data_IF_958466533776
#
_entry.id   IF_958466533776
#
_cell.length_a   1.000
_cell.length_b   1.000
_cell.length_c   1.000
_cell.angle_alpha   90.00
_cell.angle_beta   90.00
_cell.angle_gamma   90.00
#
_symmetry.space_group_name_H-M   'P 1'
#
loop_
_entity.id
_entity.type
_entity.pdbx_description
1 polymer ?
#
# COMPACT_ATOMS: atom_id res chain seq x y z
N UNK A 1 0.75 15.33 -1.20
CA UNK A 1 1.78 15.60 0.05
C UNK A 1 2.20 13.38 0.52
N UNK A 2 1.39 12.78 0.54
CA UNK A 2 1.26 11.78 1.07
C UNK A 2 2.37 10.55 0.34
N UNK A 3 2.42 10.94 -1.08
CA UNK A 3 2.83 10.06 -1.57
C UNK A 3 4.54 10.28 -1.75
N UNK A 4 4.83 11.44 -1.47
CA UNK A 4 6.46 11.78 -1.34
C UNK A 4 6.65 11.76 0.34
N UNK A 5 5.65 11.62 1.04
CA UNK A 5 5.81 11.51 2.39
C UNK A 5 6.24 9.26 2.23
N UNK A 6 6.00 8.94 1.63
CA UNK A 6 5.57 7.15 1.63
C UNK A 6 7.16 7.05 0.53
N UNK A 7 7.49 7.76 -0.71
CA UNK A 7 8.63 7.67 -1.29
C UNK A 7 9.36 7.94 -0.02
N UNK A 8 9.78 8.65 0.78
CA UNK A 8 10.71 9.40 1.26
C UNK A 8 11.20 8.55 2.37
N UNK A 9 10.38 7.95 3.10
CA UNK A 9 9.97 6.31 4.04
C UNK A 9 11.45 5.40 3.21
N UNK A 10 10.69 4.90 1.62
CA UNK A 10 10.90 3.91 1.14
C UNK A 10 12.48 4.39 0.58
N UNK A 11 12.45 5.81 -0.02
CA UNK A 11 14.15 5.60 0.35
C UNK A 11 15.17 5.92 1.25
N UNK A 12 14.79 6.36 2.22
CA UNK A 12 16.12 6.57 3.42
C UNK A 12 16.12 5.30 4.29
N UNK A 13 17.29 5.19 4.33
CA UNK A 13 17.57 3.96 5.35
C UNK A 13 18.23 4.55 6.83
N UNK A 14 17.21 3.72 7.62
CA UNK A 14 17.66 4.41 9.21
C UNK A 14 19.17 3.05 9.61
N UNK A 15 20.26 3.99 9.94
CA UNK A 15 21.33 3.25 10.00
C UNK A 15 21.42 2.16 11.38
N UNK A 16 20.00 2.10 12.28
CA UNK A 16 20.15 1.43 13.46
C UNK A 16 18.92 0.58 13.73
N UNK A 17 18.40 0.63 11.98
CA UNK A 17 17.00 -0.01 12.09
C UNK A 17 17.16 -1.49 11.01
N UNK A 18 17.15 -2.85 11.38
CA UNK A 18 17.34 -3.80 10.47
C UNK A 18 16.10 -4.20 9.50
N UNK A 19 15.22 -3.62 10.12
CA UNK A 19 13.30 -3.81 8.98
C UNK A 19 12.74 -2.61 9.79
N UNK A 20 12.30 -1.75 8.28
CA UNK A 20 11.38 -0.41 8.64
C UNK A 20 10.15 -1.06 8.43
N UNK A 21 8.72 -0.33 8.72
CA UNK A 21 8.00 -0.60 9.12
C UNK A 21 6.98 0.85 8.64
N UNK A 22 6.34 0.35 7.58
CA UNK A 22 5.44 2.14 7.23
C UNK A 22 4.09 2.01 7.68
N UNK A 23 3.03 2.27 8.69
CA UNK A 23 1.52 2.19 8.23
C UNK A 23 0.73 2.90 8.03
N UNK A 24 0.03 2.63 7.11
CA UNK A 24 -1.16 3.56 6.15
C UNK A 24 -2.14 3.23 6.91
N UNK A 25 -2.97 4.07 7.50
CA UNK A 25 -4.18 4.07 7.44
C UNK A 25 -5.01 4.90 7.00
N UNK A 26 -6.30 4.80 7.42
CA UNK A 26 -7.47 5.29 6.98
C UNK A 26 -8.78 5.13 6.46
N UNK A 27 -9.95 5.70 6.17
CA UNK A 27 -10.87 4.76 6.23
C UNK A 27 -11.29 3.73 4.91
N UNK A 28 -12.27 3.03 5.04
CA UNK A 28 -12.11 2.09 4.11
C UNK A 28 -12.81 2.97 2.43
N UNK A 29 -11.93 1.87 1.32
CA UNK A 29 -11.96 2.70 0.05
C UNK A 29 -11.64 4.52 -0.14
N UNK A 30 -10.73 4.95 0.75
CA UNK A 30 -10.16 6.13 0.93
C UNK A 30 -8.70 6.14 -0.51
N UNK A 31 -8.36 5.27 -0.77
CA UNK A 31 -7.59 5.15 -1.89
C UNK A 31 -6.11 4.88 -1.36
N UNK A 32 -6.05 3.90 0.03
CA UNK A 32 -4.64 3.22 0.80
C UNK A 32 -3.99 2.51 -0.87
N UNK A 33 -4.54 1.54 -1.09
CA UNK A 33 -3.83 0.70 -1.91
C UNK A 33 -3.32 1.47 -3.28
N UNK A 34 -4.25 2.17 -3.91
CA UNK A 34 -3.47 3.29 -4.92
C UNK A 34 -2.64 4.08 -4.29
N UNK A 35 -2.45 4.54 -3.46
CA UNK A 35 -1.31 5.62 -3.07
C UNK A 35 -0.26 4.75 -3.27
N UNK A 36 -0.22 3.27 -2.42
CA UNK A 36 1.55 2.29 -2.81
C UNK A 36 1.45 2.14 -4.10
N UNK A 37 0.59 1.27 -4.88
CA UNK A 37 0.45 1.49 -6.24
C UNK A 37 0.98 2.31 -7.04
N UNK A 38 0.43 3.46 -6.65
CA UNK A 38 1.24 4.61 -7.19
C UNK A 38 2.72 5.05 -7.19
N UNK A 39 2.88 4.93 -5.69
CA UNK A 39 4.38 5.11 -5.17
C UNK A 39 5.16 3.89 -6.09
N UNK A 40 4.79 2.84 -6.05
CA UNK A 40 5.49 1.04 -6.71
C UNK A 40 5.65 1.95 -8.23
N UNK A 41 4.90 2.75 -8.48
CA UNK A 41 5.06 3.27 -10.14
C UNK A 41 6.13 4.11 -9.98
N UNK A 42 6.26 5.44 -8.95
CA UNK A 42 7.45 6.59 -8.71
C UNK A 42 8.63 5.44 -9.09
N UNK A 43 9.20 6.44 -10.71
CA UNK A 43 10.56 6.47 -10.99
C UNK A 43 11.79 5.85 -10.00
N UNK A 44 12.14 6.83 -9.04
CA UNK A 44 12.96 6.46 -7.92
C UNK A 44 12.54 5.64 -7.00
N UNK A 45 11.22 4.91 -7.24
CA UNK A 45 11.15 3.45 -6.12
C UNK A 45 11.45 2.45 -7.00
N UNK A 46 11.61 2.71 -8.78
CA UNK A 46 12.11 1.61 -9.65
C UNK A 46 13.19 1.24 -9.61
N UNK A 47 13.91 0.30 -9.43
CA UNK A 47 15.18 -0.33 -9.13
C UNK A 47 15.30 -0.29 -7.73
N UNK A 48 15.08 0.89 -7.10
CA UNK A 48 15.35 0.70 -5.91
C UNK A 48 14.83 -1.09 -4.96
N UNK A 49 13.56 -1.32 -4.96
CA UNK A 49 13.69 -2.25 -4.91
C UNK A 49 13.40 -3.56 -5.98
N UNK A 50 14.35 -4.71 -5.83
CA UNK A 50 14.22 -6.02 -6.78
C UNK A 50 12.91 -6.04 -6.85
N UNK A 51 11.90 -6.48 -5.81
CA UNK A 51 10.87 -7.18 -6.11
C UNK A 51 9.73 -6.17 -4.65
N UNK A 52 8.68 -6.59 -5.03
CA UNK A 52 6.98 -5.76 -4.38
C UNK A 52 6.61 -6.96 -4.22
N UNK A 53 6.25 -7.17 -2.94
CA UNK A 53 4.97 -8.11 -2.95
C UNK A 53 3.62 -7.97 -1.97
N UNK A 54 2.55 -7.93 -2.96
CA UNK A 54 1.45 -7.65 -2.05
C UNK A 54 0.65 -9.03 -1.37
N UNK A 55 0.13 -8.82 0.20
CA UNK A 55 -0.25 -9.62 0.94
C UNK A 55 -1.69 -9.10 1.09
N UNK A 56 -2.82 -9.58 0.49
CA UNK A 56 -4.03 -9.29 0.90
C UNK A 56 -4.34 -10.41 2.62
N UNK A 57 -5.31 -9.70 3.15
CA UNK A 57 -5.63 -10.20 4.46
C UNK A 57 -6.76 -11.74 4.49
N UNK A 58 -7.25 -11.43 2.63
CA UNK A 58 -7.98 -12.70 2.66
C UNK A 58 -7.01 -13.83 1.65
N UNK A 59 -5.96 -13.57 1.61
CA UNK A 59 -5.18 -14.94 0.57
C UNK A 59 -4.69 -15.83 1.79
N UNK A 60 -4.74 -15.53 3.25
CA UNK A 60 -4.44 -16.21 4.21
C UNK A 60 -6.12 -16.56 4.88
N UNK A 61 -6.37 -17.74 5.02
CA UNK A 61 -7.63 -18.04 5.49
C UNK A 61 -7.21 -18.61 7.16
N UNK A 62 -7.33 -17.55 7.89
CA UNK A 62 -7.28 -17.34 9.83
C UNK A 62 -5.50 -18.32 9.87
N UNK A 63 -5.00 -18.49 8.98
CA UNK A 63 -3.76 -19.47 9.53
C UNK A 63 -2.31 -18.40 9.20
N UNK A 64 -2.01 -17.78 10.69
CA UNK A 64 -1.12 -16.74 10.86
C UNK A 64 0.74 -17.68 10.38
N UNK A 65 0.66 -19.17 10.25
CA UNK A 65 1.42 -19.94 9.82
C UNK A 65 1.57 -19.77 8.31
N UNK A 66 0.26 -19.22 6.95
CA UNK A 66 0.73 -18.94 5.93
C UNK A 66 1.42 -17.87 5.15
N UNK A 67 1.70 -16.72 6.18
CA UNK A 67 1.96 -15.51 6.08
C UNK A 67 3.61 -15.57 6.47
N UNK A 68 4.15 -16.57 7.23
CA UNK A 68 5.56 -16.93 7.79
C UNK A 68 6.03 -17.82 6.72
N UNK A 69 5.10 -18.71 6.15
CA UNK A 69 5.53 -19.61 5.16
C UNK A 69 5.60 -18.95 3.63
N UNK A 70 5.01 -18.04 3.60
CA UNK A 70 5.04 -16.86 2.83
C UNK A 70 6.73 -16.23 2.38
N UNK A 71 6.69 -15.63 3.96
CA UNK A 71 7.84 -14.51 3.65
C UNK A 71 9.32 -15.35 3.79
N UNK A 72 8.77 -16.90 3.93
CA UNK A 72 10.51 -17.96 3.85
C UNK A 72 10.04 -18.37 2.70
N UNK A 73 8.97 -18.76 2.21
CA UNK A 73 9.32 -19.12 0.79
C UNK A 73 9.77 -18.48 -0.19
N UNK A 74 9.72 -17.15 -0.27
CA UNK A 74 10.18 -15.63 -0.53
C UNK A 74 11.89 -15.82 -0.45
N UNK A 75 11.76 -15.44 0.77
CA UNK A 75 13.49 -15.58 1.00
C UNK A 75 14.18 -16.84 0.37
N UNK A 76 13.45 -18.44 0.26
CA UNK A 76 14.39 -19.41 0.59
C UNK A 76 13.85 -19.53 -1.24
N UNK A 77 13.60 -18.90 -2.43
CA UNK A 77 13.72 -18.39 -3.64
C UNK A 77 14.93 -17.47 -4.30
N UNK A 78 15.07 -16.50 -3.00
CA UNK A 78 16.40 -15.63 -2.98
C UNK A 78 18.17 -16.07 -2.18
N UNK A 79 17.80 -17.10 -1.68
CA UNK A 79 19.04 -17.88 -1.21
C UNK A 79 19.76 -18.84 -2.43
N UNK A 80 19.07 -19.19 -2.94
CA UNK A 80 19.21 -19.91 -4.43
C UNK A 80 19.73 -19.73 -5.50
N UNK A 81 19.93 -18.84 -5.35
CA UNK A 81 20.30 -17.86 -6.78
C UNK A 81 21.93 -17.53 -6.79
N UNK A 82 22.60 -17.60 -7.71
CA UNK A 82 23.80 -18.10 -7.65
C UNK A 82 24.75 -16.34 -7.84
N UNK A 83 25.59 -16.21 -6.63
CA UNK A 83 26.04 -14.69 -6.13
C UNK A 83 26.73 -14.02 -7.14
N UNK A 84 25.88 -13.19 -7.65
CA UNK A 84 26.24 -11.71 -8.15
C UNK A 84 25.62 -10.60 -6.95
N UNK A 85 26.73 -10.32 -6.34
CA UNK A 85 25.85 -8.64 -5.41
C UNK A 85 24.76 -9.14 -4.18
N UNK A 86 25.21 -9.76 -3.34
CA UNK A 86 24.22 -10.14 -2.51
C UNK A 86 23.72 -8.93 -1.94
N UNK A 87 24.70 -7.79 -1.88
CA UNK A 87 24.75 -6.80 -1.02
C UNK A 87 23.78 -5.33 -1.14
N UNK A 88 23.03 -5.78 -2.22
CA UNK A 88 21.68 -4.48 -3.07
C UNK A 88 20.86 -4.63 -3.21
N UNK A 89 20.52 -6.12 -3.02
CA UNK A 89 19.40 -6.50 -3.18
C UNK A 89 18.11 -5.94 -1.89
N UNK A 90 16.93 -5.40 -2.38
CA UNK A 90 15.88 -5.16 -1.24
C UNK A 90 14.50 -5.41 -1.86
N UNK A 91 13.98 -5.73 -0.92
CA UNK A 91 12.35 -6.35 -1.36
C UNK A 91 11.39 -5.15 -0.15
N UNK A 92 10.44 -4.92 -0.95
CA UNK A 92 9.32 -4.45 -0.62
C UNK A 92 7.84 -5.15 0.10
N UNK A 93 7.37 -5.00 0.87
CA UNK A 93 6.27 -5.74 0.95
C UNK A 93 5.46 -5.16 1.74
N UNK A 94 4.31 -4.87 1.13
CA UNK A 94 2.67 -4.35 1.18
C UNK A 94 1.64 -5.32 1.94
N UNK A 95 1.60 -5.10 3.04
CA UNK A 95 0.79 -6.05 4.05
C UNK A 95 -0.67 -5.50 3.88
N UNK A 96 -2.00 -5.28 3.20
CA UNK A 96 -3.33 -4.95 3.20
C UNK A 96 -4.37 -6.00 3.81
N UNK A 97 -4.42 -5.17 5.30
CA UNK A 97 -5.18 -5.33 6.22
C UNK A 97 -6.99 -5.16 5.76
N UNK A 98 -7.68 -6.18 5.81
CA UNK A 98 -9.16 -5.66 6.10
C UNK A 98 -9.73 -5.66 7.33
N UNK A 99 -9.13 -6.32 8.50
CA UNK A 99 -9.41 -6.20 10.14
C UNK A 99 -8.30 -5.84 10.71
N UNK A 100 -8.13 -6.36 12.13
CA UNK A 100 -6.93 -6.04 12.81
C UNK A 100 -6.26 -7.35 12.71
N UNK A 101 -5.16 -7.53 12.90
CA UNK A 101 -3.71 -7.92 13.24
C UNK A 101 -4.03 -8.37 14.05
N UNK A 102 -3.90 -9.92 14.60
CA UNK A 102 -3.18 -10.58 16.36
C UNK A 102 -1.82 -9.98 16.19
N UNK A 103 -1.67 -9.77 17.61
CA UNK A 103 -0.35 -8.88 17.51
C UNK A 103 0.69 -10.38 17.85
N UNK A 104 0.39 -11.36 18.22
CA UNK A 104 1.64 -12.13 18.61
C UNK A 104 1.35 -12.76 16.76
N UNK A 105 0.68 -12.95 16.20
CA UNK A 105 0.97 -12.84 14.26
C UNK A 105 2.07 -11.95 13.55
N UNK A 106 1.32 -10.92 13.87
CA UNK A 106 2.51 -9.14 13.55
C UNK A 106 3.82 -10.12 14.40
N UNK A 107 4.16 -10.03 15.41
CA UNK A 107 5.79 -10.58 16.07
C UNK A 107 6.25 -11.58 15.61
N UNK A 108 5.30 -12.92 14.92
CA UNK A 108 5.82 -13.93 14.29
C UNK A 108 6.39 -13.27 12.36
N UNK A 109 5.26 -12.94 12.32
CA UNK A 109 5.53 -12.26 10.77
C UNK A 109 6.92 -11.19 10.83
N UNK A 110 6.96 -9.96 11.43
CA UNK A 110 8.38 -9.42 11.72
C UNK A 110 9.53 -10.43 12.32
N UNK A 111 9.08 -10.82 13.09
CA UNK A 111 10.70 -11.98 13.64
C UNK A 111 11.32 -12.67 12.15
N UNK A 112 9.79 -13.38 10.92
CA UNK A 112 10.66 -14.41 10.66
C UNK A 112 10.89 -12.97 9.25
N UNK A 113 10.06 -11.49 8.52
CA UNK A 113 10.82 -10.93 7.51
C UNK A 113 11.73 -10.44 8.06
N UNK A 114 12.58 -9.95 9.69
CA UNK A 114 14.04 -9.61 10.46
C UNK A 114 15.23 -10.98 10.24
N UNK A 115 14.79 -12.20 9.94
CA UNK A 115 15.61 -13.41 10.07
C UNK A 115 16.01 -13.31 8.24
N UNK A 116 15.05 -13.01 7.47
CA UNK A 116 14.44 -13.46 5.89
C UNK A 116 14.90 -12.50 4.89
N UNK A 117 14.39 -11.38 5.09
CA UNK A 117 14.74 -10.43 4.20
C UNK A 117 15.96 -9.82 3.94
N UNK A 118 16.31 -9.61 2.69
CA UNK A 118 17.85 -9.00 2.54
C UNK A 118 17.27 -7.24 3.86
N UNK A 119 18.96 -6.80 3.82
CA UNK A 119 18.98 -5.74 4.63
C UNK A 119 18.32 -4.42 3.54
N UNK A 120 17.75 -3.57 4.17
CA UNK A 120 17.09 -2.46 3.41
C UNK A 120 15.78 -2.95 2.97
N UNK A 121 15.30 -4.10 3.13
CA UNK A 121 14.07 -3.96 2.82
C UNK A 121 12.67 -3.89 3.51
N UNK A 122 11.80 -3.35 2.85
CA UNK A 122 11.10 -2.40 4.11
C UNK A 122 9.32 -3.35 3.98
N UNK A 123 8.62 -2.42 5.17
CA UNK A 123 6.96 -3.20 4.84
C UNK A 123 6.43 -2.05 4.72
N UNK A 124 5.15 -1.98 4.21
CA UNK A 124 4.38 -0.84 4.58
C UNK A 124 2.95 -1.98 4.74
N UNK A 125 2.32 -1.59 5.59
CA UNK A 125 1.00 -2.29 6.17
C UNK A 125 -0.11 -1.32 6.28
N UNK A 126 -0.94 -1.44 5.00
CA UNK A 126 -2.36 -0.82 5.16
C UNK A 126 -3.45 -1.21 6.08
N UNK A 127 -4.40 -0.16 6.60
CA UNK A 127 -5.70 -0.79 7.26
C UNK A 127 -6.56 0.56 7.38
N UNK A 128 -7.95 -0.14 7.82
CA UNK A 128 -8.68 1.17 8.31
C UNK A 128 -8.50 1.03 9.81
N UNK A 129 -7.80 0.35 10.53
CA UNK A 129 -8.00 0.02 11.81
C UNK A 129 -6.51 1.40 12.41
N UNK A 130 -6.65 2.03 12.64
CA UNK A 130 -5.88 2.86 13.64
C UNK A 130 -4.86 1.85 14.85
N UNK A 131 -5.29 0.88 15.24
CA UNK A 131 -4.64 -0.18 15.85
C UNK A 131 -3.26 -0.36 15.11
N UNK A 132 -3.11 -0.80 14.16
CA UNK A 132 -2.00 -0.89 13.40
C UNK A 132 -0.82 0.14 13.39
N UNK A 133 -0.96 1.19 14.09
CA UNK A 133 -0.09 2.49 14.01
C UNK A 133 1.29 1.89 14.55
N UNK A 134 0.88 1.18 15.71
CA UNK A 134 1.53 0.80 16.74
C UNK A 134 2.44 -0.64 16.19
N UNK A 135 2.39 -1.03 15.04
CA UNK A 135 3.08 -1.95 14.31
C UNK A 135 4.05 -0.94 13.61
N UNK A 136 4.43 0.11 13.39
CA UNK A 136 5.17 0.95 12.50
C UNK A 136 6.59 1.36 13.40
N UNK A 137 7.55 1.23 12.63
CA UNK A 137 9.02 1.92 12.97
C UNK A 137 8.94 3.10 12.71
N UNK A 138 8.12 3.69 12.26
CA UNK A 138 8.37 5.44 11.81
C UNK A 138 6.65 6.01 12.24
N UNK A 139 6.42 7.76 11.74
CA UNK A 139 5.29 7.52 11.77
C UNK A 139 4.39 6.99 10.39
N UNK A 140 3.21 7.67 11.13
CA UNK A 140 1.83 6.70 10.17
C UNK A 140 1.28 8.11 9.31
N UNK A 141 1.48 7.32 7.90
CA UNK A 141 0.61 8.43 6.81
C UNK A 141 -0.76 7.89 7.11
N UNK A 142 -1.64 8.90 7.07
CA UNK A 142 -3.13 8.90 7.54
C UNK A 142 -3.28 9.38 6.32
N UNK A 143 -4.70 9.08 5.46
CA UNK A 143 -5.78 9.14 4.33
C UNK A 143 -6.69 9.44 4.92
N UNK A 144 -7.38 10.77 4.42
CA UNK A 144 -8.60 11.20 4.88
C UNK A 144 -9.81 11.05 3.64
N UNK A 145 -10.56 10.94 3.73
CA UNK A 145 -11.83 11.33 2.00
C UNK A 145 -11.48 12.80 1.73
N UNK A 146 -11.35 13.05 0.46
CA UNK A 146 -11.31 14.25 -0.11
C UNK A 146 -12.23 14.93 0.60
N UNK A 147 -12.15 16.55 0.48
CA UNK A 147 -13.61 17.22 0.42
C UNK A 147 -14.32 17.48 -0.58
N UNK A 148 -15.71 17.19 -0.49
CA UNK A 148 -16.73 17.26 -1.45
C UNK A 148 -16.21 17.77 -2.78
N UNK A 149 -15.73 19.31 -2.63
CA UNK A 149 -15.02 20.04 -3.89
C UNK A 149 -14.52 19.03 -4.66
N UNK A 150 -12.80 18.69 -3.47
CA UNK A 150 -11.96 18.20 -4.39
C UNK A 150 -12.01 16.38 -5.23
N UNK A 151 -13.18 15.75 -4.37
CA UNK A 151 -13.51 14.64 -4.90
C UNK A 151 -14.51 15.08 -5.95
N UNK A 152 -15.78 16.14 -6.01
CA UNK A 152 -16.20 16.54 -7.28
C UNK A 152 -15.67 16.79 -8.66
N UNK A 153 -14.17 17.17 -8.58
CA UNK A 153 -13.17 17.75 -9.20
C UNK A 153 -12.96 16.56 -10.30
N UNK A 154 -12.27 15.86 -9.11
CA UNK A 154 -11.67 14.44 -9.30
C UNK A 154 -12.54 14.11 -10.17
N UNK A 155 -14.22 13.71 -9.81
CA UNK A 155 -14.97 12.77 -10.08
C UNK A 155 -15.51 13.08 -11.74
N UNK A 156 -15.76 14.74 -12.15
CA UNK A 156 -16.13 15.31 -13.04
C UNK A 156 -14.79 14.75 -14.24
N UNK A 157 -13.83 15.24 -13.60
CA UNK A 157 -12.75 14.73 -15.17
C UNK A 157 -12.63 13.43 -15.51
N UNK A 158 -12.88 12.19 -13.97
CA UNK A 158 -13.08 10.83 -14.42
C UNK A 158 -14.44 10.54 -15.78
N UNK A 159 -15.59 11.94 -15.39
CA UNK A 159 -16.73 11.18 -15.77
C UNK A 159 -16.88 11.58 -17.17
N UNK A 160 -16.27 12.87 -17.62
CA UNK A 160 -16.29 13.83 -18.46
C UNK A 160 -14.98 13.81 -19.31
N UNK A 161 -13.94 13.28 -19.09
CA UNK A 161 -12.70 13.40 -19.59
C UNK A 161 -12.91 14.95 -19.64
N UNK A 162 -12.20 14.58 -21.62
CA UNK A 162 -12.22 16.36 -21.86
C UNK A 162 -13.09 16.70 -22.87
N UNK A 163 -14.20 16.35 -21.97
CA UNK A 163 -15.89 16.79 -22.64
C UNK A 163 -16.25 17.89 -21.78
N UNK A 164 -16.72 19.04 -22.28
CA UNK A 164 -17.34 20.26 -21.33
C UNK A 164 -18.52 19.99 -20.98
N UNK A 165 -18.76 19.68 -18.99
CA UNK A 165 -19.87 19.07 -18.73
C UNK A 165 -21.19 20.37 -18.95
N UNK A 166 -20.81 21.29 -19.18
CA UNK A 166 -21.71 22.14 -19.45
C UNK A 166 -22.67 22.52 -21.01
N UNK A 167 -22.10 21.23 -21.47
CA UNK A 167 -22.65 20.71 -22.92
C UNK A 167 -23.64 19.75 -22.57
N UNK A 168 -23.78 19.08 -21.43
CA UNK A 168 -24.66 18.00 -21.06
C UNK A 168 -25.07 18.17 -19.57
N UNK A 169 -25.88 18.87 -19.17
CA UNK A 169 -26.19 19.16 -18.05
C UNK A 169 -27.12 18.42 -17.24
N UNK A 170 -28.18 17.79 -17.63
CA UNK A 170 -28.35 16.79 -17.33
C UNK A 170 -27.59 15.44 -16.49
N UNK A 171 -26.12 15.47 -17.15
CA UNK A 171 -25.55 14.39 -17.12
C UNK A 171 -24.48 14.95 -16.11
N UNK A 172 -24.49 16.22 -16.14
CA UNK A 172 -23.36 16.48 -14.91
C UNK A 172 -24.13 16.88 -13.77
N UNK A 173 -25.62 17.10 -13.29
CA UNK A 173 -26.58 16.88 -12.40
C UNK A 173 -26.18 15.93 -11.78
N UNK A 174 -26.78 14.81 -12.37
CA UNK A 174 -26.37 13.18 -11.71
C UNK A 174 -25.13 12.71 -11.33
N UNK A 175 -23.97 13.23 -12.49
CA UNK A 175 -22.09 13.01 -11.81
C UNK A 175 -22.60 13.62 -10.38
N UNK A 176 -22.97 15.08 -10.56
CA UNK A 176 -22.57 15.77 -9.00
C UNK A 176 -23.49 14.86 -8.11
N UNK A 177 -25.15 14.36 -8.03
CA UNK A 177 -25.50 13.58 -7.13
C UNK A 177 -24.64 12.34 -6.70
N UNK A 178 -24.49 11.66 -7.57
CA UNK A 178 -23.51 10.54 -7.73
C UNK A 178 -22.39 10.97 -6.51
N UNK A 179 -21.39 11.54 -7.24
CA UNK A 179 -20.62 12.34 -6.20
C UNK A 179 -20.64 12.58 -5.03
N UNK A 180 -21.99 13.15 -4.27
CA UNK A 180 -22.41 13.72 -3.50
C UNK A 180 -23.09 11.94 -2.54
N UNK A 181 -23.24 11.20 -3.11
CA UNK A 181 -23.76 9.84 -2.50
C UNK A 181 -22.24 8.80 -2.20
N UNK A 182 -21.46 9.02 -3.15
CA UNK A 182 -20.10 8.33 -3.05
C UNK A 182 -18.86 9.19 -2.07
N UNK A 183 -19.01 10.43 -1.34
CA UNK A 183 -18.84 11.26 -0.39
C UNK A 183 -17.30 10.91 -0.11
N UNK A 184 -16.70 11.03 -1.12
CA UNK A 184 -14.76 10.84 -1.12
C UNK A 184 -15.02 9.22 -1.17
N UNK A 185 -15.19 8.73 -1.36
CA UNK A 185 -15.08 6.97 -1.18
C UNK A 185 -14.55 6.53 -3.08
N UNK A 186 -13.20 5.82 -2.87
CA UNK A 186 -13.18 5.30 -4.21
C UNK A 186 -13.40 3.68 -4.43
N UNK A 187 -14.69 3.52 -5.23
CA UNK A 187 -14.76 2.05 -5.58
C UNK A 187 -14.49 1.70 -6.84
N UNK A 188 -13.68 0.74 -6.50
CA UNK A 188 -12.77 0.32 -7.68
C UNK A 188 -13.67 -1.00 -8.81
N UNK A 189 -13.49 -0.27 -9.97
CA UNK A 189 -13.44 -1.45 -10.52
C UNK A 189 -12.62 -1.60 -11.23
N UNK A 190 -13.01 -3.81 -10.41
CA UNK A 190 -11.57 -4.35 -10.22
C UNK A 190 -10.95 -4.47 -11.83
N UNK A 191 -9.46 -4.28 -11.92
CA UNK A 191 -8.92 -4.71 -12.85
C UNK A 191 -7.99 -5.27 -12.20
N UNK A 192 -7.44 -6.42 -11.70
CA UNK A 192 -6.25 -7.10 -10.84
C UNK A 192 -5.00 -6.20 -11.34
N UNK A 193 -3.75 -5.63 -10.61
CA UNK A 193 -2.52 -5.31 -11.14
C UNK A 193 -2.02 -6.40 -11.76
N UNK A 194 -2.22 -6.69 -13.29
CA UNK A 194 -1.07 -7.42 -13.45
C UNK A 194 0.15 -7.04 -13.43
N UNK A 195 1.29 -7.47 -12.47
CA UNK A 195 2.73 -7.05 -13.14
C UNK A 195 3.17 -8.33 -13.19
#
# INVERSE_FOLDING_TARGET
MEAELVINFLLQTQPHQDLEVLPIVGPGKVGKSTLVAHVCKDERIHGHFSEVFFLHNHDFRDDELELVTFIEACAMKHQNLPSQSNSDRRVLFVVELVGDLNEDAWNMLYSASKRCLPRGSKIIVTSRSDKVKRLGTTGTVTLKYLSNEAYWYFFKTLTFGSTDPETHPRLACLAMEIARVLNGTFLSATVPPVC
#
